data_IF_682069584909
#
_entry.id   IF_682069584909
#
_cell.length_a   1.000
_cell.length_b   1.000
_cell.length_c   1.000
_cell.angle_alpha   90.00
_cell.angle_beta   90.00
_cell.angle_gamma   90.00
#
_symmetry.space_group_name_H-M   'P 1'
#
loop_
_entity.id
_entity.type
_entity.pdbx_description
1 polymer ?
#
# COMPACT_ATOMS: atom_id res chain seq x y z
N UNK A 1 -29.32 -9.58 -39.65
CA UNK A 1 -29.02 -8.80 -41.33
C UNK A 1 -29.50 -7.31 -40.91
N UNK A 2 -29.97 -6.26 -40.33
CA UNK A 2 -29.83 -4.65 -40.13
C UNK A 2 -28.38 -4.21 -39.22
N UNK A 3 -27.78 -5.43 -38.42
CA UNK A 3 -26.82 -5.02 -37.78
C UNK A 3 -25.68 -4.43 -38.71
N UNK A 4 -25.36 -5.66 -39.77
CA UNK A 4 -24.45 -6.13 -40.58
C UNK A 4 -24.32 -4.76 -41.77
N UNK A 5 -25.65 -4.26 -42.17
CA UNK A 5 -25.89 -2.93 -42.73
C UNK A 5 -25.33 -1.80 -42.22
N UNK A 6 -25.66 -1.74 -40.67
CA UNK A 6 -24.90 -0.07 -40.08
C UNK A 6 -23.28 -0.13 -40.35
N UNK A 7 -22.75 -1.47 -39.67
CA UNK A 7 -21.11 -1.55 -39.90
C UNK A 7 -21.19 -1.61 -41.31
N UNK A 8 -21.35 -1.88 -42.67
CA UNK A 8 -20.82 -1.25 -44.01
C UNK A 8 -20.71 -0.13 -44.23
N UNK A 9 -22.02 0.59 -44.01
CA UNK A 9 -21.73 2.32 -43.89
C UNK A 9 -21.27 2.86 -43.15
N UNK A 10 -20.45 2.45 -41.90
CA UNK A 10 -19.30 2.98 -41.11
C UNK A 10 -17.79 2.59 -41.83
N UNK A 11 -18.11 1.10 -42.27
CA UNK A 11 -16.45 1.20 -43.32
C UNK A 11 -16.67 1.92 -44.92
N UNK A 12 -17.88 1.84 -45.21
CA UNK A 12 -17.71 2.84 -46.70
C UNK A 12 -17.56 4.42 -46.10
N UNK A 13 -17.28 4.67 -45.09
CA UNK A 13 -16.99 6.07 -44.72
C UNK A 13 -15.37 6.39 -44.32
N UNK A 14 -15.13 5.08 -44.04
CA UNK A 14 -13.68 5.02 -43.49
C UNK A 14 -13.00 5.07 -44.80
N UNK A 15 -13.21 4.25 -45.78
CA UNK A 15 -12.37 3.65 -46.92
C UNK A 15 -12.36 5.04 -48.22
N UNK A 16 -13.57 5.72 -47.64
CA UNK A 16 -13.37 7.37 -48.56
C UNK A 16 -12.30 7.62 -47.42
N UNK A 17 -11.95 7.73 -46.77
CA UNK A 17 -11.04 8.71 -46.03
C UNK A 17 -9.93 8.44 -46.50
N UNK A 18 -9.50 6.94 -46.28
CA UNK A 18 -8.22 6.43 -46.39
C UNK A 18 -7.76 6.51 -47.95
N UNK A 19 -8.58 6.59 -49.14
CA UNK A 19 -8.43 7.10 -50.59
C UNK A 19 -7.66 8.57 -50.59
N UNK A 20 -8.42 9.54 -49.89
CA UNK A 20 -8.19 10.77 -49.53
C UNK A 20 -6.47 11.35 -49.49
N UNK A 21 -6.43 10.00 -48.36
CA UNK A 21 -4.71 10.44 -47.85
C UNK A 21 -3.62 9.81 -48.68
N UNK A 22 -4.18 8.71 -49.29
CA UNK A 22 -2.73 8.17 -50.50
C UNK A 22 -2.67 9.00 -52.14
N UNK A 23 -3.06 10.08 -51.92
CA UNK A 23 -2.42 10.95 -53.18
C UNK A 23 -2.21 12.07 -52.95
N UNK A 24 -1.57 12.35 -51.80
CA UNK A 24 -0.31 12.97 -51.22
C UNK A 24 -0.83 14.90 -51.51
N UNK A 25 -2.07 15.55 -52.32
CA UNK A 25 -2.36 16.23 -52.10
C UNK A 25 -3.69 16.73 -50.84
N UNK A 26 -3.16 17.70 -50.04
CA UNK A 26 -4.06 18.40 -48.96
C UNK A 26 -5.02 19.24 -49.74
N UNK A 27 -6.63 18.50 -49.51
CA UNK A 27 -6.94 19.99 -49.50
C UNK A 27 -7.28 21.04 -48.99
N UNK A 28 -6.95 22.61 -50.04
CA UNK A 28 -6.71 23.85 -49.70
C UNK A 28 -7.85 24.02 -48.91
N UNK A 29 -8.69 23.86 -48.16
CA UNK A 29 -9.60 23.94 -47.23
C UNK A 29 -9.96 23.16 -46.18
N UNK A 30 -9.21 23.36 -45.41
CA UNK A 30 -9.66 22.10 -43.80
C UNK A 30 -11.06 22.33 -43.02
N UNK A 31 -11.54 23.90 -43.93
CA UNK A 31 -13.47 24.11 -43.37
C UNK A 31 -14.35 23.46 -44.04
N UNK A 32 -13.55 22.78 -45.24
CA UNK A 32 -15.07 21.76 -45.73
C UNK A 32 -14.95 20.47 -45.42
N UNK A 33 -13.65 19.83 -45.26
CA UNK A 33 -13.92 18.79 -44.15
C UNK A 33 -14.01 18.66 -42.50
N UNK A 34 -14.23 19.78 -42.02
CA UNK A 34 -14.66 19.77 -40.86
C UNK A 34 -16.35 19.49 -40.78
N UNK A 35 -16.67 20.40 -41.93
CA UNK A 35 -18.37 20.75 -42.16
C UNK A 35 -19.26 19.51 -42.51
N UNK A 36 -17.71 18.53 -42.94
CA UNK A 36 -18.45 17.22 -43.49
C UNK A 36 -18.57 16.27 -42.39
N UNK A 37 -17.74 16.58 -41.49
CA UNK A 37 -17.28 15.36 -40.14
C UNK A 37 -18.85 15.84 -39.48
N UNK A 38 -19.21 17.34 -38.90
CA UNK A 38 -20.40 17.51 -38.25
C UNK A 38 -21.57 17.01 -38.96
N UNK A 39 -21.77 17.70 -40.26
CA UNK A 39 -22.81 16.94 -40.80
C UNK A 39 -23.33 15.16 -40.54
N UNK A 40 -22.28 14.62 -40.84
CA UNK A 40 -22.57 13.28 -40.56
C UNK A 40 -22.70 12.76 -39.05
N UNK A 41 -22.01 13.57 -38.54
CA UNK A 41 -22.17 13.22 -37.09
C UNK A 41 -23.87 13.29 -36.45
N UNK A 42 -24.04 14.51 -36.96
CA UNK A 42 -25.72 15.06 -36.50
C UNK A 42 -26.84 14.43 -37.55
N UNK A 43 -26.64 13.83 -38.44
CA UNK A 43 -27.33 12.69 -39.45
C UNK A 43 -27.37 11.05 -38.29
N UNK A 44 -26.08 10.59 -37.69
CA UNK A 44 -26.35 9.91 -36.87
C UNK A 44 -27.17 9.95 -35.58
N UNK A 45 -27.12 10.90 -35.63
CA UNK A 45 -27.42 11.46 -33.96
C UNK A 45 -29.33 11.40 -34.09
N UNK A 46 -29.48 11.95 -34.94
CA UNK A 46 -30.76 11.77 -35.45
C UNK A 46 -31.63 10.18 -35.39
N UNK A 47 -30.82 9.88 -36.32
CA UNK A 47 -31.49 8.47 -36.66
C UNK A 47 -31.33 7.37 -34.90
N UNK A 48 -30.31 7.82 -33.71
CA UNK A 48 -30.81 7.50 -32.53
C UNK A 48 -31.97 8.03 -31.70
N UNK A 49 -32.27 8.95 -32.32
CA UNK A 49 -33.42 10.23 -31.33
C UNK A 49 -35.07 9.55 -31.81
N UNK A 50 -35.13 8.56 -32.74
CA UNK A 50 -36.42 8.49 -33.17
C UNK A 50 -36.84 6.87 -32.27
N UNK A 51 -36.63 6.36 -31.76
CA UNK A 51 -36.95 4.60 -31.19
C UNK A 51 -37.77 5.52 -30.46
N UNK A 52 -39.23 4.76 -31.22
CA UNK A 52 -40.66 4.80 -30.15
C UNK A 52 -40.47 3.69 -29.44
N UNK A 53 -41.28 4.39 -27.91
CA UNK A 53 -41.20 3.70 -26.84
C UNK A 53 -41.87 2.09 -27.07
N UNK A 54 -41.67 0.76 -26.80
CA UNK A 54 -42.19 -0.41 -26.52
C UNK A 54 -42.93 -0.02 -25.55
N UNK A 55 -44.51 -0.92 -25.84
CA UNK A 55 -45.30 -0.84 -24.58
C UNK A 55 -45.03 -1.81 -23.87
N UNK A 56 -45.64 -1.97 -22.58
CA UNK A 56 -45.32 -2.90 -21.62
C UNK A 56 -46.79 -3.40 -21.67
N UNK A 57 -45.94 -5.17 -21.87
CA UNK A 57 -46.66 -5.94 -22.11
C UNK A 57 -47.06 -6.59 -20.59
N UNK A 58 -47.21 -6.34 -19.53
CA UNK A 58 -47.63 -6.96 -18.82
C UNK A 58 -48.49 -6.94 -17.28
N UNK A 59 -49.51 -8.20 -17.33
CA UNK A 59 -51.05 -7.72 -16.68
C UNK A 59 -50.96 -7.51 -15.29
N UNK A 60 -51.57 -6.90 -14.74
CA UNK A 60 -51.36 -6.60 -13.11
C UNK A 60 -51.48 -8.01 -12.19
N UNK A 61 -51.11 -8.43 -11.20
CA UNK A 61 -51.97 -9.37 -10.74
C UNK A 61 -51.79 -8.82 -9.03
N UNK A 62 -53.20 -8.78 -8.61
CA UNK A 62 -53.68 -7.91 -7.51
C UNK A 62 -53.01 -8.39 -6.04
N UNK A 63 -52.77 -7.62 -5.02
CA UNK A 63 -51.71 -7.51 -4.05
C UNK A 63 -52.06 -8.11 -3.16
N UNK A 64 -51.33 -8.97 -2.45
CA UNK A 64 -51.55 -10.16 -1.27
C UNK A 64 -51.25 -9.20 -0.39
N UNK A 65 -52.48 -9.12 0.48
CA UNK A 65 -51.90 -8.27 2.04
C UNK A 65 -51.17 -9.00 2.40
N UNK A 66 -50.01 -7.79 3.29
CA UNK A 66 -49.58 -7.67 4.14
C UNK A 66 -49.27 -7.76 5.73
N UNK A 67 -48.74 -8.63 5.87
CA UNK A 67 -49.28 -9.33 7.38
C UNK A 67 -48.67 -8.02 8.58
N UNK A 68 -49.59 -7.73 9.48
CA UNK A 68 -49.31 -6.32 10.39
C UNK A 68 -48.28 -7.05 11.35
N UNK A 69 -47.03 -5.92 11.43
CA UNK A 69 -45.82 -6.40 12.23
C UNK A 69 -46.69 -6.55 13.56
N UNK A 70 -46.18 -7.33 14.90
CA UNK A 70 -46.26 -7.24 15.61
C UNK A 70 -45.49 -5.94 16.58
N UNK A 71 -45.97 -5.25 17.61
CA UNK A 71 -46.02 -4.30 18.55
C UNK A 71 -45.23 -4.83 19.45
N UNK A 72 -43.45 -4.47 20.10
CA UNK A 72 -43.04 -5.17 21.22
C UNK A 72 -43.85 -4.19 22.57
N UNK A 73 -43.80 -5.05 23.07
CA UNK A 73 -44.04 -4.80 24.62
C UNK A 73 -42.59 -5.06 25.38
N UNK A 74 -42.56 -4.05 25.94
CA UNK A 74 -41.12 -4.05 26.86
C UNK A 74 -41.21 -4.74 27.89
N UNK A 75 -39.83 -6.10 27.96
CA UNK A 75 -40.30 -6.90 29.03
C UNK A 75 -38.86 -6.69 29.81
N UNK A 76 -38.91 -6.94 31.75
CA UNK A 76 -38.31 -6.10 32.21
C UNK A 76 -36.85 -7.10 32.58
N UNK A 77 -36.08 -6.15 33.14
CA UNK A 77 -34.62 -6.36 33.01
C UNK A 77 -34.61 -7.52 34.13
N UNK A 78 -33.66 -8.59 33.78
CA UNK A 78 -33.05 -9.09 34.63
C UNK A 78 -31.89 -9.10 35.29
N UNK A 79 -31.40 -9.00 36.07
CA UNK A 79 -30.05 -8.46 37.27
C UNK A 79 -29.64 -10.07 37.73
N UNK A 80 -28.31 -10.43 36.83
CA UNK A 80 -27.42 -11.03 37.30
C UNK A 80 -26.14 -10.78 38.32
N UNK A 81 -26.46 -11.75 39.46
CA UNK A 81 -25.24 -11.67 40.43
C UNK A 81 -24.11 -12.15 40.25
N UNK A 82 -22.97 -12.45 40.03
CA UNK A 82 -21.83 -13.20 39.76
C UNK A 82 -21.39 -13.52 40.91
N UNK A 83 -21.62 -14.43 41.23
CA UNK A 83 -20.86 -15.31 42.26
C UNK A 83 -19.11 -15.67 41.91
N UNK A 84 -17.94 -15.18 42.58
CA UNK A 84 -16.58 -15.70 42.60
C UNK A 84 -16.28 -17.15 42.53
N UNK A 85 -16.09 -18.00 41.62
CA UNK A 85 -15.58 -19.17 41.85
C UNK A 85 -13.61 -18.89 41.88
N UNK A 86 -13.42 -19.60 42.91
CA UNK A 86 -12.07 -19.79 43.04
C UNK A 86 -11.27 -20.68 42.18
N UNK A 87 -9.97 -20.48 41.37
CA UNK A 87 -9.66 -21.34 40.29
C UNK A 87 -8.55 -21.60 40.41
N UNK A 88 -8.87 -23.68 41.19
CA UNK A 88 -7.16 -24.04 41.45
C UNK A 88 -6.19 -23.79 40.89
N UNK A 89 -5.27 -23.89 41.85
CA UNK A 89 -3.52 -23.68 41.47
C UNK A 89 -3.00 -25.10 40.74
N UNK A 90 -2.82 -24.76 39.57
CA UNK A 90 -1.75 -26.04 39.09
C UNK A 90 -0.49 -26.13 39.39
N UNK A 91 -0.12 -27.24 39.46
CA UNK A 91 1.16 -27.85 40.48
C UNK A 91 2.09 -27.64 39.17
N UNK A 92 3.13 -27.54 38.60
CA UNK A 92 4.27 -27.24 37.41
C UNK A 92 5.13 -28.47 36.96
N UNK A 93 4.57 -29.05 35.70
CA UNK A 93 5.12 -29.89 35.07
C UNK A 93 6.90 -29.73 34.94
N UNK A 94 7.77 -30.76 35.20
CA UNK A 94 9.26 -30.82 35.13
C UNK A 94 9.54 -30.48 33.63
N UNK A 95 10.57 -29.99 33.16
CA UNK A 95 11.06 -29.38 31.87
C UNK A 95 11.37 -30.15 30.73
N UNK A 96 11.15 -30.34 29.68
CA UNK A 96 12.29 -31.12 28.61
C UNK A 96 13.33 -30.59 28.40
N UNK A 97 14.22 -31.37 28.72
CA UNK A 97 15.75 -31.22 28.15
C UNK A 97 15.47 -30.91 26.50
N UNK A 98 15.94 -29.73 26.23
CA UNK A 98 16.53 -29.34 25.03
C UNK A 98 17.99 -29.68 24.61
N UNK A 99 18.32 -30.41 23.46
CA UNK A 99 19.95 -30.52 23.27
C UNK A 99 20.52 -29.36 22.34
N UNK A 100 21.22 -28.79 22.40
CA UNK A 100 21.89 -27.31 22.31
C UNK A 100 22.07 -27.66 20.81
N UNK A 101 21.58 -27.09 19.28
CA UNK A 101 22.33 -26.66 18.24
C UNK A 101 22.33 -24.99 18.44
N UNK A 102 23.47 -24.60 19.04
CA UNK A 102 23.54 -22.71 19.29
C UNK A 102 23.98 -22.50 17.99
N UNK A 103 23.11 -21.85 17.34
CA UNK A 103 22.72 -20.69 16.46
C UNK A 103 23.57 -19.48 17.59
N UNK A 104 24.70 -19.06 17.47
CA UNK A 104 25.22 -17.86 17.56
C UNK A 104 24.89 -16.98 17.08
N UNK A 105 24.13 -15.93 18.20
CA UNK A 105 23.47 -14.50 17.74
C UNK A 105 24.80 -13.87 17.74
N UNK A 106 24.70 -13.28 16.36
CA UNK A 106 25.71 -11.86 16.09
C UNK A 106 25.77 -11.18 17.32
N UNK A 107 26.51 -11.07 18.41
CA UNK A 107 27.45 -10.36 19.79
C UNK A 107 27.66 -9.23 18.60
N UNK A 108 27.33 -8.24 18.73
CA UNK A 108 27.79 -7.12 18.15
C UNK A 108 27.47 -6.12 19.42
N UNK A 109 28.34 -6.36 20.44
CA UNK A 109 28.86 -5.69 20.93
C UNK A 109 30.31 -5.50 21.06
N UNK A 110 31.06 -5.24 19.95
CA UNK A 110 31.81 -4.34 20.06
C UNK A 110 32.31 -3.07 20.78
N UNK A 111 32.82 -3.09 21.41
CA UNK A 111 32.79 -1.59 22.55
C UNK A 111 33.48 -1.00 21.20
N UNK A 112 32.53 0.85 21.27
CA UNK A 112 32.86 1.81 20.16
C UNK A 112 34.10 2.02 20.08
N UNK A 113 34.74 2.02 19.10
CA UNK A 113 36.30 2.37 18.73
C UNK A 113 36.45 3.71 19.30
N UNK A 114 37.39 3.92 20.38
CA UNK A 114 38.17 5.31 20.37
C UNK A 114 38.19 6.55 19.83
N UNK A 115 37.64 6.06 18.52
CA UNK A 115 37.50 7.56 17.49
C UNK A 115 35.82 7.80 17.08
N UNK A 116 34.96 8.59 17.63
CA UNK A 116 34.36 8.89 17.04
C UNK A 116 34.21 9.39 16.01
N UNK A 117 32.86 8.54 15.27
CA UNK A 117 32.62 8.94 13.61
C UNK A 117 32.38 10.16 13.60
N UNK A 118 33.33 10.33 12.18
CA UNK A 118 33.35 12.02 11.54
C UNK A 118 32.33 12.25 10.55
N UNK A 119 32.24 13.46 11.17
CA UNK A 119 31.02 14.48 10.16
C UNK A 119 31.06 14.24 8.77
N UNK A 120 29.97 13.90 8.29
CA UNK A 120 29.55 14.42 6.94
C UNK A 120 30.65 12.64 6.50
N UNK A 121 30.75 11.59 7.18
CA UNK A 121 31.06 10.52 6.22
C UNK A 121 29.87 9.30 7.22
N UNK A 122 29.94 8.04 6.05
CA UNK A 122 29.29 7.12 6.71
C UNK A 122 29.47 6.67 8.49
N UNK A 123 28.17 6.36 8.96
CA UNK A 123 28.10 6.44 10.15
C UNK A 123 28.76 4.69 10.60
N UNK A 124 29.20 4.33 11.44
CA UNK A 124 29.55 3.07 11.74
C UNK A 124 28.22 2.31 12.34
N UNK A 125 28.57 0.96 12.04
CA UNK A 125 27.41 0.03 11.88
C UNK A 125 27.03 0.02 13.61
N UNK A 126 28.09 -0.10 14.63
CA UNK A 126 27.17 0.36 16.21
C UNK A 126 26.84 1.36 16.57
N UNK A 127 26.83 2.66 15.74
CA UNK A 127 25.71 3.53 15.87
C UNK A 127 24.17 3.57 15.01
N UNK A 128 24.53 2.70 14.11
CA UNK A 128 23.34 2.12 13.50
C UNK A 128 22.26 1.70 14.49
N UNK A 129 23.33 0.43 14.99
CA UNK A 129 22.91 -0.70 15.49
C UNK A 129 22.30 -0.13 17.14
N UNK A 130 22.56 0.89 17.78
CA UNK A 130 22.31 1.53 18.41
C UNK A 130 20.77 2.20 18.57
N UNK A 131 20.08 2.25 17.09
CA UNK A 131 18.78 2.67 17.33
C UNK A 131 17.82 1.59 17.60
N UNK A 132 17.18 1.41 18.58
CA UNK A 132 16.45 0.02 18.75
C UNK A 132 15.54 0.33 19.83
N UNK A 133 13.85 -0.07 19.56
CA UNK A 133 13.06 0.24 20.27
C UNK A 133 12.34 -1.22 21.08
N UNK A 134 11.77 -1.31 22.07
CA UNK A 134 11.33 -2.13 23.02
C UNK A 134 10.05 -2.93 22.48
N UNK A 135 9.65 -4.22 21.94
CA UNK A 135 8.79 -4.51 21.56
C UNK A 135 7.91 -5.49 22.43
N UNK A 136 6.33 -5.75 22.11
CA UNK A 136 5.43 -6.32 23.24
C UNK A 136 5.80 -7.69 23.88
N UNK A 137 7.00 -8.31 23.11
CA UNK A 137 7.84 -9.35 23.63
C UNK A 137 8.21 -9.04 24.57
N UNK A 138 8.85 -8.13 24.86
CA UNK A 138 10.26 -7.49 25.53
C UNK A 138 11.78 -7.58 25.07
N UNK A 139 11.91 -8.01 23.39
CA UNK A 139 12.69 -7.93 23.11
C UNK A 139 13.03 -6.42 22.62
N UNK A 140 14.56 -6.16 21.91
CA UNK A 140 14.54 -5.34 21.66
C UNK A 140 14.62 -5.01 20.30
N UNK A 141 13.96 -4.79 19.27
CA UNK A 141 14.13 -4.75 17.56
C UNK A 141 14.72 -2.81 16.97
N UNK A 142 15.91 -3.30 16.08
CA UNK A 142 15.54 -1.98 15.24
C UNK A 142 14.63 -1.27 15.03
N UNK A 143 14.82 -0.01 15.16
CA UNK A 143 14.21 0.99 14.78
C UNK A 143 14.20 2.14 14.27
N UNK A 144 13.35 3.25 13.56
CA UNK A 144 13.70 4.26 12.66
C UNK A 144 14.85 5.21 13.46
N UNK A 145 15.68 5.65 12.26
CA UNK A 145 16.31 6.48 12.95
C UNK A 145 16.44 7.82 11.65
N UNK A 146 16.75 8.84 12.02
CA UNK A 146 17.26 10.19 10.87
C UNK A 146 18.56 9.74 10.08
N UNK A 147 18.42 10.12 8.95
CA UNK A 147 19.31 10.21 8.09
C UNK A 147 20.53 10.53 8.06
N UNK A 148 20.88 11.17 9.14
CA UNK A 148 21.82 11.95 9.79
C UNK A 148 21.75 12.13 11.31
N UNK A 149 22.82 11.45 11.59
CA UNK A 149 22.48 10.45 13.01
C UNK A 149 23.02 12.16 13.95
N UNK A 150 22.16 12.64 14.93
CA UNK A 150 22.60 13.92 15.03
C UNK A 150 23.17 13.96 16.41
N UNK A 151 24.04 12.95 17.23
CA UNK A 151 25.10 12.88 17.82
C UNK A 151 26.50 12.92 16.91
N UNK A 152 26.36 12.39 16.37
CA UNK A 152 28.31 12.23 15.21
C UNK A 152 28.19 13.26 13.97
N UNK A 153 26.67 13.33 13.20
CA UNK A 153 26.26 14.43 12.16
C UNK A 153 27.33 13.33 11.19
N UNK A 154 27.32 11.92 11.03
CA UNK A 154 27.46 11.47 9.80
C UNK A 154 26.03 10.72 9.43
N UNK A 155 26.39 10.50 8.30
CA UNK A 155 25.30 9.76 7.52
C UNK A 155 25.20 8.11 7.40
N UNK A 156 23.72 7.41 7.66
CA UNK A 156 23.33 6.30 7.63
C UNK A 156 23.45 5.91 6.12
N UNK A 157 23.58 5.01 5.60
CA UNK A 157 23.09 4.43 4.11
C UNK A 157 22.05 3.88 3.25
N UNK A 158 20.93 4.00 4.05
CA UNK A 158 19.76 4.01 3.90
C UNK A 158 18.79 4.58 4.70
N UNK A 159 17.55 5.18 4.25
CA UNK A 159 16.52 5.92 4.64
C UNK A 159 15.45 5.27 5.38
N UNK A 160 14.66 5.53 6.41
CA UNK A 160 13.05 5.21 6.53
C UNK A 160 12.21 6.19 6.87
N UNK A 161 12.02 7.13 6.17
CA UNK A 161 11.12 8.16 5.70
C UNK A 161 10.92 9.09 6.60
N UNK A 162 9.46 9.54 7.20
CA UNK A 162 8.96 10.25 8.27
C UNK A 162 9.48 9.96 9.39
N UNK A 163 10.01 10.89 10.24
CA UNK A 163 10.06 10.73 11.37
C UNK A 163 8.82 10.64 11.93
N UNK A 164 8.59 9.23 12.73
CA UNK A 164 7.55 8.58 13.22
C UNK A 164 6.77 9.33 14.46
N UNK A 165 7.77 10.15 15.21
CA UNK A 165 7.42 10.90 16.42
C UNK A 165 6.99 12.33 16.12
N UNK A 166 6.53 12.54 14.93
CA UNK A 166 5.48 13.56 14.31
C UNK A 166 4.33 13.32 13.96
N UNK A 167 4.15 12.04 13.93
CA UNK A 167 2.46 11.63 13.88
C UNK A 167 1.66 11.50 14.66
N UNK A 168 0.55 12.46 14.76
CA UNK A 168 -0.41 12.85 15.39
C UNK A 168 -1.69 11.16 15.33
N UNK A 169 -1.14 10.52 14.55
CA UNK A 169 -1.89 8.84 14.99
C UNK A 169 -1.27 8.13 16.05
N UNK A 170 0.06 8.35 15.76
CA UNK A 170 0.63 7.54 16.87
C UNK A 170 2.58 8.11 16.45
N UNK A 171 2.67 8.57 17.85
CA UNK A 171 4.36 9.05 18.33
C UNK A 171 4.95 7.53 18.45
N UNK A 172 4.63 6.36 18.60
CA UNK A 172 5.84 5.72 18.88
C UNK A 172 7.01 5.02 18.24
N UNK A 173 8.08 5.06 18.57
CA UNK A 173 9.23 4.35 17.61
C UNK A 173 8.35 2.86 17.43
N UNK A 174 8.20 2.16 15.66
CA UNK A 174 7.77 1.22 15.09
C UNK A 174 8.54 0.18 15.33
N UNK A 175 9.05 -1.16 16.07
CA UNK A 175 9.32 -1.91 16.23
C UNK A 175 10.37 -2.89 14.71
N UNK A 176 11.02 -2.88 14.13
CA UNK A 176 11.19 -2.93 12.81
C UNK A 176 11.31 -4.64 12.74
N UNK A 177 10.91 -5.60 12.13
CA UNK A 177 10.76 -6.97 11.88
C UNK A 177 9.91 -7.52 13.33
N UNK A 178 9.60 -6.77 13.98
CA UNK A 178 8.84 -7.73 15.08
C UNK A 178 7.56 -8.33 14.61
N UNK A 179 7.08 -7.81 13.81
CA UNK A 179 5.88 -8.59 12.81
C UNK A 179 6.38 -10.06 12.44
N UNK A 180 7.52 -9.92 11.46
CA UNK A 180 7.95 -11.37 11.00
C UNK A 180 8.67 -12.08 11.73
N UNK A 181 9.19 -11.82 13.07
CA UNK A 181 9.24 -12.39 13.85
C UNK A 181 8.52 -13.45 15.03
N UNK A 182 7.39 -12.83 14.72
CA UNK A 182 6.04 -13.59 15.45
C UNK A 182 5.30 -14.45 14.17
N UNK A 183 5.72 -14.89 13.06
CA UNK A 183 5.65 -15.64 12.15
C UNK A 183 5.85 -17.35 12.29
N UNK A 184 5.12 -18.19 12.00
CA UNK A 184 5.79 -19.84 12.30
C UNK A 184 5.85 -20.02 10.84
N UNK A 185 6.87 -20.37 10.03
CA UNK A 185 8.17 -20.49 10.96
C UNK A 185 8.46 -18.37 10.56
N UNK A 186 9.45 -18.00 11.82
CA UNK A 186 9.62 -16.71 11.40
C UNK A 186 10.27 -16.23 10.59
N UNK A 187 9.57 -15.09 10.21
CA UNK A 187 9.95 -14.21 8.45
C UNK A 187 11.23 -13.23 8.94
N UNK A 188 12.11 -13.47 8.21
CA UNK A 188 12.94 -11.94 8.57
C UNK A 188 13.01 -11.00 7.37
N UNK A 189 13.16 -10.09 7.37
CA UNK A 189 12.77 -8.79 6.79
C UNK A 189 13.79 -7.97 7.29
N UNK A 190 14.96 -7.39 5.77
CA UNK A 190 16.09 -6.40 6.07
C UNK A 190 15.26 -4.76 7.04
N UNK A 191 16.11 -4.66 8.11
CA UNK A 191 15.79 -3.31 9.07
C UNK A 191 15.81 -2.23 7.20
N UNK A 192 17.14 -2.38 6.67
CA UNK A 192 16.85 -0.91 5.73
C UNK A 192 15.06 -0.97 4.63
N UNK A 193 14.51 -1.94 4.62
CA UNK A 193 13.68 -2.20 3.79
C UNK A 193 12.53 -1.33 4.44
N UNK A 194 12.25 -1.27 5.94
CA UNK A 194 11.21 -0.33 6.53
C UNK A 194 10.81 0.94 6.07
N UNK A 195 9.73 1.43 5.79
CA UNK A 195 9.70 2.83 5.28
C UNK A 195 8.28 3.30 6.25
N UNK A 196 8.51 4.81 6.60
CA UNK A 196 7.69 4.82 7.78
C UNK A 196 7.16 6.15 6.55
N UNK A 197 5.74 6.42 6.75
CA UNK A 197 4.61 7.67 5.88
C UNK A 197 4.22 7.99 6.97
N UNK A 198 3.85 9.32 7.14
CA UNK A 198 3.39 10.58 7.84
C UNK A 198 2.39 11.29 7.17
N UNK A 199 0.98 11.35 7.78
CA UNK A 199 -0.04 12.74 7.06
C UNK A 199 -0.97 12.96 7.88
N UNK A 200 -0.27 13.68 8.65
CA UNK A 200 -0.80 14.82 9.61
C UNK A 200 -2.20 15.08 9.14
N UNK A 201 -3.40 15.21 10.03
CA UNK A 201 -4.57 15.96 9.54
C UNK A 201 -4.51 17.77 9.16
N UNK A 202 -4.80 18.18 8.04
CA UNK A 202 -4.45 19.42 7.71
C UNK A 202 -3.18 19.62 6.80
N UNK A 203 -2.43 18.39 6.72
CA UNK A 203 -1.68 18.53 5.76
C UNK A 203 -2.17 18.70 4.01
N UNK A 204 -1.78 19.84 3.32
CA UNK A 204 -2.10 19.44 2.43
C UNK A 204 -1.13 18.98 1.00
N UNK A 205 -1.44 18.12 0.05
CA UNK A 205 -0.80 17.69 -1.11
C UNK A 205 -0.62 18.47 -1.74
N UNK A 206 -0.15 17.88 -3.31
CA UNK A 206 0.62 18.60 -4.57
C UNK A 206 -0.87 18.60 -5.37
N UNK A 207 -1.94 18.39 -5.17
CA UNK A 207 -3.58 18.33 -5.62
C UNK A 207 -3.74 19.05 -5.09
N UNK A 208 -3.80 19.96 -3.92
CA UNK A 208 -4.53 20.34 -3.56
C UNK A 208 -5.59 19.75 -2.42
N UNK A 209 -5.59 18.58 -2.06
CA UNK A 209 -5.89 18.05 -1.49
C UNK A 209 -5.78 18.25 0.32
N UNK A 210 -6.52 18.36 1.49
CA UNK A 210 -6.03 18.62 2.93
C UNK A 210 -6.56 16.93 3.74
N UNK A 211 -5.71 16.90 4.16
CA UNK A 211 -5.95 15.51 4.82
C UNK A 211 -7.14 15.76 5.96
N UNK A 212 -7.93 14.98 5.77
CA UNK A 212 -8.92 15.13 7.22
C UNK A 212 -9.16 14.39 8.17
N UNK A 213 -7.70 13.11 8.30
CA UNK A 213 -7.53 12.52 9.27
C UNK A 213 -5.92 12.22 9.32
N UNK A 214 -5.01 12.20 10.23
CA UNK A 214 -4.01 11.73 10.81
C UNK A 214 -3.63 10.37 10.66
N UNK A 215 -2.35 9.96 9.48
CA UNK A 215 -2.36 8.47 9.50
C UNK A 215 -1.07 7.62 9.92
N UNK A 216 -0.42 7.03 9.77
CA UNK A 216 0.79 6.81 9.68
C UNK A 216 1.02 5.19 9.57
N UNK A 217 1.93 5.10 8.19
CA UNK A 217 1.74 3.88 7.25
C UNK A 217 3.58 3.07 7.84
N UNK A 218 3.89 2.33 8.59
CA UNK A 218 5.14 1.52 8.48
C UNK A 218 5.02 0.32 7.92
N UNK A 219 5.73 0.49 6.51
CA UNK A 219 5.25 -0.94 5.39
C UNK A 219 7.25 -1.20 5.38
N UNK A 220 7.38 -2.58 5.44
CA UNK A 220 8.59 -3.26 4.63
C UNK A 220 8.57 -3.17 2.97
N UNK A 221 8.97 -2.28 2.49
CA UNK A 221 9.09 -1.83 1.41
C UNK A 221 10.89 -1.28 0.56
N UNK A 222 11.61 -2.60 0.61
CA UNK A 222 12.64 -2.07 0.74
C UNK A 222 13.00 -2.47 -1.04
N UNK A 223 13.80 -1.33 -2.02
CA UNK A 223 14.58 -1.72 -3.32
C UNK A 223 15.55 -2.26 -3.55
N UNK A 224 16.59 -2.63 -2.86
CA UNK A 224 17.77 -3.24 -3.18
C UNK A 224 17.78 -4.21 -3.08
N UNK A 225 16.74 -5.26 -2.70
CA UNK A 225 16.90 -6.24 -2.86
C UNK A 225 15.58 -7.52 -3.83
N UNK A 226 16.42 -8.46 -4.52
CA UNK A 226 15.37 -9.44 -5.35
C UNK A 226 14.18 -10.05 -4.48
N UNK A 227 14.75 -10.65 -3.58
CA UNK A 227 13.34 -10.93 -2.49
C UNK A 227 12.48 -10.60 -3.22
N UNK A 228 11.78 -9.05 -3.06
CA UNK A 228 10.56 -9.16 -3.10
C UNK A 228 9.59 -9.11 -4.34
N UNK A 229 10.86 -9.93 -5.46
CA UNK A 229 9.37 -10.14 -6.34
C UNK A 229 8.76 -11.38 -6.08
N UNK A 230 9.28 -12.09 -5.00
CA UNK A 230 8.49 -13.60 -4.78
C UNK A 230 8.08 -13.70 -3.48
N UNK A 231 8.55 -12.54 -2.72
CA UNK A 231 7.19 -12.90 -1.31
C UNK A 231 6.20 -11.82 -1.35
N UNK A 232 5.10 -13.07 -1.35
CA UNK A 232 4.00 -11.79 -1.00
C UNK A 232 3.50 -10.93 0.24
N UNK A 233 4.00 -11.70 1.34
CA UNK A 233 3.54 -10.75 2.68
C UNK A 233 4.41 -9.77 2.85
N UNK A 234 4.22 -9.14 4.02
CA UNK A 234 5.32 -7.67 3.97
C UNK A 234 4.58 -7.34 5.13
N UNK A 235 5.58 -7.08 6.03
CA UNK A 235 5.15 -6.39 7.70
C UNK A 235 4.51 -4.84 7.48
N UNK A 236 3.36 -4.74 8.01
CA UNK A 236 2.50 -3.18 7.94
C UNK A 236 2.01 -3.32 9.24
N UNK A 237 2.41 -1.69 9.61
CA UNK A 237 1.89 -0.73 11.01
C UNK A 237 0.90 0.07 10.14
N UNK A 238 -0.14 -0.15 10.42
CA UNK A 238 -1.24 1.26 10.22
C UNK A 238 -1.90 1.54 10.90
N UNK A 239 -1.76 3.14 11.91
CA UNK A 239 -2.04 3.93 12.85
C UNK A 239 -3.38 5.05 11.41
N UNK A 240 -4.66 5.12 12.32
CA UNK A 240 -5.46 6.23 11.91
C UNK A 240 -6.00 6.84 13.27
N UNK A 241 -6.52 8.18 12.93
CA UNK A 241 -7.16 9.08 13.87
C UNK A 241 -7.58 10.11 13.78
N UNK A 242 -9.04 9.81 13.46
CA UNK A 242 -10.17 11.42 12.39
C UNK A 242 -11.00 11.77 13.88
N UNK A 243 -11.39 12.82 13.73
CA UNK A 243 -12.53 13.77 14.89
C UNK A 243 -13.88 12.79 14.99
N UNK A 244 -14.43 12.29 14.53
CA UNK A 244 -15.72 11.67 14.41
C UNK A 244 -15.61 10.66 15.43
N UNK A 245 -14.14 10.52 15.62
CA UNK A 245 -13.63 9.16 17.04
C UNK A 245 -13.61 7.86 15.85
N UNK A 246 -13.32 7.99 15.12
CA UNK A 246 -12.83 6.59 13.74
C UNK A 246 -11.55 7.05 14.61
N UNK A 247 -10.69 6.00 15.02
CA UNK A 247 -9.50 4.77 14.76
C UNK A 247 -9.18 3.94 14.90
N UNK A 248 -8.02 3.30 13.78
CA UNK A 248 -7.48 2.06 13.87
C UNK A 248 -5.67 1.95 14.76
N UNK A 249 -5.35 1.51 15.41
CA UNK A 249 -4.33 0.97 14.90
C UNK A 249 -4.07 -0.53 15.08
N UNK A 250 -3.10 -0.94 13.91
CA UNK A 250 -3.10 -2.31 13.40
C UNK A 250 -2.14 -2.88 12.85
N UNK A 251 -1.62 -4.10 13.11
CA UNK A 251 -0.14 -4.24 12.80
C UNK A 251 -0.67 -5.82 12.07
N UNK A 252 0.06 -6.14 10.84
CA UNK A 252 0.46 -7.87 10.90
C UNK A 252 1.35 -7.42 9.54
N UNK A 253 1.05 -8.91 8.77
CA UNK A 253 1.65 -9.60 7.93
C UNK A 253 0.66 -8.98 6.32
N UNK A 254 0.53 -7.82 5.43
CA UNK A 254 -0.01 -7.71 4.96
C UNK A 254 0.33 -8.20 3.42
N UNK A 255 -0.84 -9.01 2.64
CA UNK A 255 -0.59 -8.91 1.30
C UNK A 255 -0.60 -8.08 0.39
N UNK A 256 0.38 -8.19 -0.13
CA UNK A 256 1.02 -7.52 -1.26
C UNK A 256 0.75 -8.21 -2.59
N UNK A 257 -0.22 -9.19 -3.00
CA UNK A 257 -0.14 -9.63 -4.21
C UNK A 257 1.17 -10.40 -5.32
N UNK A 258 0.70 -10.45 -6.07
CA UNK A 258 1.73 -10.89 -7.05
C UNK A 258 2.64 -9.60 -7.61
N UNK A 259 3.52 -9.76 -8.02
CA UNK A 259 4.56 -8.59 -8.60
C UNK A 259 4.38 -8.96 -10.05
N UNK A 260 4.22 -7.87 -10.57
CA UNK A 260 3.98 -7.68 -11.88
C UNK A 260 4.40 -6.26 -12.76
N UNK A 261 4.19 -6.13 -14.02
CA UNK A 261 4.62 -4.96 -14.45
C UNK A 261 3.92 -3.76 -14.80
N UNK A 262 3.82 -2.63 -15.34
CA UNK A 262 2.79 -1.53 -15.21
C UNK A 262 1.62 -2.18 -16.50
N UNK A 263 2.74 -2.96 -17.40
CA UNK A 263 1.66 -3.03 -18.48
C UNK A 263 0.64 -4.84 -18.52
N UNK A 264 0.67 -5.14 -17.40
CA UNK A 264 0.25 -6.51 -16.70
C UNK A 264 -1.11 -5.89 -15.28
N UNK A 265 -0.68 -4.59 -15.11
CA UNK A 265 -1.79 -3.94 -14.62
C UNK A 265 -3.30 -4.51 -14.46
N UNK A 266 -3.46 -4.49 -16.09
CA UNK A 266 -5.30 -4.77 -16.42
C UNK A 266 -5.40 -5.72 -16.94
N UNK A 267 -4.40 -6.92 -16.92
CA UNK A 267 -5.22 -8.58 -17.24
C UNK A 267 -4.38 -9.68 -16.22
N UNK A 268 -3.59 -9.05 -15.03
CA UNK A 268 -3.28 -9.10 -13.87
C UNK A 268 -4.25 -9.16 -12.58
N UNK A 269 -5.42 -9.49 -12.31
CA UNK A 269 -6.06 -9.13 -10.85
C UNK A 269 -5.69 -9.71 -9.65
N UNK A 270 -4.45 -10.18 -9.73
CA UNK A 270 -3.40 -10.71 -8.31
C UNK A 270 -2.19 -9.99 -8.18
N UNK A 271 -1.87 -8.94 -9.24
CA UNK A 271 -1.15 -7.72 -9.16
C UNK A 271 -1.55 -7.05 -7.92
N UNK A 272 -0.35 -7.14 -6.90
CA UNK A 272 -0.73 -6.15 -5.72
C UNK A 272 0.41 -5.13 -5.90
N UNK A 273 1.68 -5.72 -6.69
CA UNK A 273 3.18 -4.71 -6.68
C UNK A 273 2.82 -4.44 -8.63
N UNK A 274 3.40 -3.41 -8.89
CA UNK A 274 3.89 -3.11 -9.79
C UNK A 274 5.34 -2.31 -9.87
N UNK A 275 6.44 -3.24 -10.56
CA UNK A 275 7.59 -2.79 -10.47
C UNK A 275 8.35 -2.48 -11.74
N UNK A 276 9.46 -1.71 -11.95
CA UNK A 276 10.12 -1.54 -13.03
C UNK A 276 10.91 -2.76 -13.27
N UNK A 277 10.69 -3.06 -14.83
CA UNK A 277 11.35 -4.34 -15.31
C UNK A 277 12.42 -4.36 -16.41
N UNK A 278 13.10 -4.76 -16.33
CA UNK A 278 14.25 -4.91 -17.46
C UNK A 278 13.64 -4.14 -19.49
N UNK A 279 14.15 -3.34 -19.80
CA UNK A 279 13.58 -2.88 -21.28
C UNK A 279 13.61 -4.32 -22.26
N UNK A 280 12.80 -4.46 -22.95
CA UNK A 280 12.45 -5.68 -23.88
C UNK A 280 11.87 -6.49 -23.26
N UNK A 281 11.74 -6.82 -22.14
CA UNK A 281 11.06 -8.05 -21.42
C UNK A 281 9.44 -8.01 -21.49
N UNK A 282 9.09 -7.23 -22.52
CA UNK A 282 7.73 -6.99 -22.75
C UNK A 282 6.86 -5.94 -22.12
N UNK A 283 7.20 -5.53 -21.63
CA UNK A 283 6.97 -3.50 -21.00
C UNK A 283 8.07 -3.03 -21.41
N UNK A 284 7.83 -2.11 -22.31
CA UNK A 284 8.84 -1.17 -22.47
C UNK A 284 7.79 0.30 -22.15
N UNK A 285 7.83 0.54 -20.47
CA UNK A 285 7.89 1.68 -19.90
C UNK A 285 8.97 2.66 -20.05
N UNK A 286 8.98 3.39 -21.21
CA UNK A 286 10.51 4.28 -21.58
C UNK A 286 10.21 5.47 -20.61
N UNK A 287 8.80 6.03 -20.14
CA UNK A 287 9.04 7.26 -19.50
C UNK A 287 8.05 7.41 -17.78
N UNK A 288 8.21 6.07 -17.71
CA UNK A 288 8.26 5.86 -15.74
C UNK A 288 8.91 4.72 -15.51
N UNK A 289 9.02 5.32 -13.98
CA UNK A 289 10.41 4.54 -13.58
C UNK A 289 10.17 4.79 -12.05
N UNK A 290 9.21 3.79 -11.85
CA UNK A 290 8.63 3.75 -10.49
C UNK A 290 8.05 2.05 -9.91
N UNK A 291 8.08 2.27 -9.04
CA UNK A 291 7.14 0.67 -8.21
C UNK A 291 6.44 0.97 -7.22
N UNK A 292 4.70 0.49 -7.48
CA UNK A 292 3.85 0.75 -6.37
C UNK A 292 3.65 -0.42 -5.54
N UNK A 293 3.34 -0.54 -4.22
CA UNK A 293 2.66 -1.56 -3.44
C UNK A 293 1.36 -1.43 -3.10
N UNK A 294 0.42 -2.05 -3.47
CA UNK A 294 -0.69 -2.44 -2.41
C UNK A 294 -0.53 -3.28 -1.24
N UNK A 295 -0.95 -3.10 0.16
CA UNK A 295 -0.67 -3.61 1.00
C UNK A 295 -2.06 -3.61 1.33
N UNK A 296 -2.25 -5.24 1.59
CA UNK A 296 -4.18 -5.48 2.03
C UNK A 296 -3.60 -6.07 3.43
N UNK A 297 -4.26 -5.47 4.21
CA UNK A 297 -4.39 -6.37 5.46
C UNK A 297 -5.69 -6.77 6.62
N UNK A 298 -6.14 -7.82 6.62
CA UNK A 298 -7.15 -7.96 7.39
C UNK A 298 -6.97 -8.08 8.70
N UNK A 299 -7.74 -7.83 9.25
CA UNK A 299 -8.01 -7.90 10.98
C UNK A 299 -8.80 -9.15 11.24
N UNK A 300 -9.37 -10.03 11.06
CA UNK A 300 -10.73 -10.50 11.74
C UNK A 300 -11.47 -10.69 10.59
N UNK A 301 -12.70 -10.27 11.21
CA UNK A 301 -13.86 -9.68 10.60
C UNK A 301 -14.52 -8.14 11.21
N UNK A 302 -13.18 -7.90 11.54
CA UNK A 302 -13.55 -6.35 12.18
C UNK A 302 -12.38 -4.96 11.59
N UNK A 303 -11.53 -5.65 10.45
CA UNK A 303 -11.58 -4.06 9.48
C UNK A 303 -10.73 -4.48 8.83
N UNK A 304 -10.75 -4.08 7.61
CA UNK A 304 -9.29 -4.06 6.44
C UNK A 304 -9.09 -3.33 6.11
N UNK A 305 -7.61 -2.81 5.96
CA UNK A 305 -6.79 -1.78 5.00
C UNK A 305 -6.06 -2.05 4.42
N UNK A 306 -6.28 -0.65 3.70
CA UNK A 306 -6.35 -1.17 1.89
C UNK A 306 -5.00 0.19 2.18
N UNK A 307 -4.11 0.61 1.69
CA UNK A 307 -2.92 1.43 1.80
C UNK A 307 -1.95 0.90 0.67
N UNK A 308 -1.40 1.87 -0.21
CA UNK A 308 -0.52 1.62 -1.09
C UNK A 308 1.13 2.59 -0.81
N UNK A 309 2.06 2.38 -0.99
CA UNK A 309 2.78 2.97 -1.13
C UNK A 309 3.65 3.14 -2.36
N UNK A 310 4.92 3.77 -2.75
CA UNK A 310 5.48 4.33 -4.15
C UNK A 310 6.79 4.51 -3.65
N UNK A 311 7.92 4.27 -5.01
CA UNK A 311 9.01 4.74 -5.00
C UNK A 311 9.22 4.82 -6.58
N UNK A 312 9.67 6.45 -6.45
CA UNK A 312 9.81 6.53 -7.84
C UNK A 312 11.20 6.74 -8.78
N UNK A 313 12.93 5.97 -7.59
CA UNK A 313 13.34 5.53 -7.52
C UNK A 313 13.97 4.55 -7.65
N UNK A 314 13.69 3.54 -7.95
CA UNK A 314 13.72 2.22 -7.01
C UNK A 314 15.70 2.04 -7.39
N UNK A 315 16.39 0.99 -6.83
CA UNK A 315 17.39 1.00 -6.64
C UNK A 315 17.82 -0.15 -8.07
N UNK A 316 17.23 -1.14 -7.85
CA UNK A 316 17.03 -2.15 -8.64
C UNK A 316 15.74 -2.40 -9.35
N UNK A 317 15.83 -3.37 -10.35
CA UNK A 317 14.43 -3.68 -11.29
C UNK A 317 14.87 -5.17 -11.52
N UNK A 318 13.42 -5.90 -11.85
CA UNK A 318 13.03 -7.08 -12.25
C UNK A 318 13.72 -7.71 -13.79
N UNK A 319 13.34 -8.90 -12.87
CA UNK A 319 13.94 -9.69 -14.80
C UNK A 319 12.87 -10.80 -14.77
N UNK A 320 11.53 -10.38 -15.47
CA UNK A 320 10.58 -11.46 -15.08
C UNK A 320 10.69 -12.91 -15.77
N UNK A 321 12.47 -12.95 -16.67
CA UNK A 321 12.44 -14.65 -16.46
C UNK A 321 13.26 -15.27 -15.17
N UNK A 322 13.60 -14.26 -14.50
CA UNK A 322 14.35 -14.74 -13.62
C UNK A 322 14.41 -13.59 -12.49
N UNK A 323 13.62 -13.60 -11.06
CA UNK A 323 13.43 -12.83 -10.58
C UNK A 323 14.61 -13.28 -9.28
N UNK A 324 15.15 -13.89 -9.36
CA UNK A 324 17.04 -13.84 -8.91
C UNK A 324 18.34 -12.95 -9.49
N UNK A 325 17.59 -12.44 -10.33
CA UNK A 325 18.78 -11.31 -10.93
C UNK A 325 18.61 -10.03 -10.40
N UNK A 326 20.06 -9.43 -9.47
CA UNK A 326 20.32 -8.74 -9.26
C UNK A 326 20.57 -7.60 -10.59
N UNK A 327 19.33 -6.66 -10.70
CA UNK A 327 19.81 -5.76 -11.77
C UNK A 327 19.64 -4.12 -11.28
N UNK A 328 20.92 -3.56 -10.95
CA UNK A 328 20.63 -2.25 -10.80
C UNK A 328 20.22 -1.01 -11.62
N UNK A 329 19.16 -0.48 -11.29
CA UNK A 329 18.51 0.55 -12.30
C UNK A 329 19.51 1.73 -12.89
N UNK A 330 20.47 1.65 -11.66
CA UNK A 330 21.73 2.79 -12.65
C UNK A 330 22.13 2.65 -13.69
N UNK A 331 22.75 0.87 -13.75
CA UNK A 331 23.37 0.12 -14.73
C UNK A 331 22.27 -0.22 -15.73
N UNK A 332 21.12 -0.44 -15.73
CA UNK A 332 20.19 -0.91 -16.73
C UNK A 332 19.68 0.28 -17.79
N UNK A 333 19.50 1.89 -16.80
CA UNK A 333 19.65 3.10 -17.93
C UNK A 333 20.73 3.76 -17.99
N UNK A 334 22.08 3.40 -17.51
CA UNK A 334 23.28 3.87 -17.95
C UNK A 334 23.13 4.54 -19.06
N UNK A 335 22.49 4.28 -20.38
CA UNK A 335 22.77 5.00 -21.48
C UNK A 335 21.98 6.35 -21.58
N UNK A 336 20.88 6.32 -19.97
CA UNK A 336 19.73 7.35 -20.40
C UNK A 336 19.93 7.84 -19.02
N UNK A 337 21.24 7.95 -18.85
CA UNK A 337 21.18 8.97 -17.35
C UNK A 337 21.13 10.35 -17.63
N UNK A 338 21.46 10.90 -18.65
CA UNK A 338 21.04 12.63 -19.17
C UNK A 338 19.85 12.92 -19.30
N UNK A 339 19.06 11.80 -19.38
CA UNK A 339 17.00 11.64 -19.40
C UNK A 339 16.44 11.56 -18.48
N UNK A 340 15.38 12.68 -18.03
CA UNK A 340 14.29 12.40 -16.74
C UNK A 340 13.19 11.30 -17.40
N UNK A 341 12.82 10.40 -16.39
CA UNK A 341 13.27 10.05 -15.31
C UNK A 341 14.36 9.36 -14.69
N UNK A 342 15.80 8.95 -15.54
CA UNK A 342 16.19 8.44 -15.49
C UNK A 342 17.75 9.14 -15.33
N UNK A 343 17.69 9.85 -14.22
CA UNK A 343 18.95 9.99 -13.85
C UNK A 343 19.20 10.34 -12.61
N UNK A 344 20.53 8.81 -12.28
CA UNK A 344 20.85 9.14 -11.02
C UNK A 344 21.22 10.13 -10.18
N UNK A 345 21.18 10.07 -9.03
CA UNK A 345 21.27 8.24 -8.06
C UNK A 345 19.82 7.60 -7.61
N UNK A 346 19.50 6.96 -8.00
CA UNK A 346 18.42 5.70 -7.46
C UNK A 346 18.81 5.13 -6.47
N UNK A 347 17.74 5.76 -5.30
CA UNK A 347 18.57 5.46 -3.86
C UNK A 347 17.14 5.16 -3.34
N UNK A 348 15.76 4.70 -3.91
CA UNK A 348 14.62 4.86 -3.17
C UNK A 348 14.20 5.54 -2.26
N UNK A 349 14.31 6.46 -2.29
CA UNK A 349 14.05 7.71 -1.12
C UNK A 349 12.60 8.70 -1.79
N UNK A 350 12.56 8.84 -3.13
CA UNK A 350 11.70 9.37 -3.57
C UNK A 350 10.12 8.73 -3.66
N UNK A 351 9.67 8.91 -2.54
CA UNK A 351 8.57 8.19 -1.74
C UNK A 351 7.22 8.86 -1.71
N UNK A 352 5.97 7.97 -2.09
CA UNK A 352 4.95 8.44 -1.69
C UNK A 352 4.05 7.47 -1.33
N UNK A 353 2.95 7.82 -0.27
CA UNK A 353 2.39 7.00 0.66
C UNK A 353 0.78 7.81 0.43
N UNK A 354 0.22 6.34 0.23
CA UNK A 354 -1.34 6.79 -0.21
C UNK A 354 -2.01 5.87 1.06
N UNK A 355 -2.49 6.46 2.09
CA UNK A 355 -3.45 6.53 3.45
C UNK A 355 -4.79 6.19 2.70
N UNK A 356 -5.33 5.23 3.23
CA UNK A 356 -6.67 4.52 2.77
C UNK A 356 -6.97 4.07 1.65
N UNK A 357 -7.82 3.17 1.14
CA UNK A 357 -9.47 3.22 2.20
C UNK A 357 -9.44 2.33 3.49
N UNK A 358 -9.83 2.66 4.37
CA UNK A 358 -9.99 1.53 5.85
C UNK A 358 -11.51 1.56 5.31
N UNK A 359 -12.16 -0.18 6.05
CA UNK A 359 -13.13 -0.50 6.27
C UNK A 359 -12.98 -0.74 7.36
N UNK A 360 -14.33 -0.40 8.06
CA UNK A 360 -14.48 -1.23 9.34
C UNK A 360 -15.65 -1.95 9.35
N UNK A 361 -15.94 -3.54 10.17
CA UNK A 361 -17.16 -3.63 10.47
C UNK A 361 -16.67 -4.49 11.68
N UNK A 362 -16.72 -3.22 12.83
CA UNK A 362 -17.30 -3.59 14.10
C UNK A 362 -17.96 -2.87 15.01
N UNK A 363 -19.34 -2.90 14.26
CA UNK A 363 -20.41 -2.09 15.08
C UNK A 363 -20.75 -2.12 16.22
N UNK A 364 -20.40 -1.78 17.66
CA UNK A 364 -20.66 -1.76 18.72
C UNK A 364 -19.88 -2.71 19.24
N UNK A 365 -19.02 -3.35 18.91
CA UNK A 365 -17.77 -4.47 19.10
C UNK A 365 -17.08 -3.80 20.00
N UNK A 366 -16.12 -4.41 20.50
CA UNK A 366 -14.86 -4.48 21.54
C UNK A 366 -14.05 -3.61 20.43
N UNK A 367 -12.79 -3.01 21.39
CA UNK A 367 -12.49 -2.26 20.68
C UNK A 367 -10.85 -2.12 20.55
N UNK A 368 -10.16 -3.74 21.38
CA UNK A 368 -9.06 -4.25 21.37
C UNK A 368 -9.43 -5.56 20.97
N UNK A 369 -8.19 -6.25 20.29
CA UNK A 369 -8.23 -7.15 19.78
C UNK A 369 -6.36 -7.83 19.68
N UNK A 370 -6.20 -9.23 20.13
CA UNK A 370 -5.35 -10.12 19.85
C UNK A 370 -5.15 -10.93 18.57
N UNK A 371 -3.99 -10.67 17.66
CA UNK A 371 -4.00 -11.24 16.49
C UNK A 371 -2.66 -12.26 15.97
N UNK A 372 -3.02 -12.98 15.72
CA UNK A 372 -1.60 -13.48 14.60
C UNK A 372 -1.10 -13.16 13.65
N UNK A 373 0.16 -12.85 13.41
CA UNK A 373 0.67 -11.98 12.29
C UNK A 373 -0.28 -12.01 10.76
N UNK A 374 -1.14 -13.23 10.71
CA UNK A 374 -1.83 -13.22 9.47
C UNK A 374 -3.23 -12.22 9.87
N UNK A 375 -3.82 -11.68 10.72
CA UNK A 375 -4.49 -11.04 11.44
C UNK A 375 -5.47 -11.84 11.82
N UNK A 376 -5.38 -13.01 11.89
CA UNK A 376 -6.58 -13.45 12.74
C UNK A 376 -6.63 -13.42 14.02
N UNK A 377 -7.94 -13.35 14.60
CA UNK A 377 -7.88 -12.88 16.03
C UNK A 377 -8.24 -13.78 16.80
N UNK A 378 -7.34 -13.86 18.33
CA UNK A 378 -7.25 -14.88 18.92
C UNK A 378 -6.83 -14.53 20.39
N UNK A 379 -7.12 -14.73 21.36
CA UNK A 379 -6.99 -14.16 22.63
C UNK A 379 -5.73 -14.88 23.38
N UNK A 380 -4.64 -15.20 22.72
CA UNK A 380 -3.19 -15.76 23.24
C UNK A 380 -2.19 -14.69 22.23
N UNK A 381 -2.90 -14.06 20.93
CA UNK A 381 -2.15 -14.04 20.01
C UNK A 381 -0.94 -12.47 20.10
N UNK A 382 0.48 -12.65 19.70
CA UNK A 382 1.11 -11.92 19.73
C UNK A 382 0.86 -10.56 19.66
N UNK A 383 0.19 -9.91 18.53
CA UNK A 383 -0.19 -8.63 17.90
C UNK A 383 -1.24 -7.97 18.21
N UNK A 384 -1.50 -7.17 19.28
CA UNK A 384 -1.89 -6.17 20.23
C UNK A 384 -2.83 -5.56 18.24
N UNK A 385 -3.92 -5.11 18.57
CA UNK A 385 -5.03 -4.49 17.36
C UNK A 385 -5.73 -3.64 18.51
N UNK A 386 -5.79 -2.50 17.87
CA UNK A 386 -7.04 -1.26 18.13
C UNK A 386 -7.77 -0.67 17.10
N UNK A 387 -8.89 -0.96 17.56
CA UNK A 387 -10.09 -0.87 16.62
C UNK A 387 -11.58 -0.05 16.71
N UNK A 388 -11.71 1.05 16.42
CA UNK A 388 -12.63 1.56 17.07
C UNK A 388 -13.83 1.36 16.59
N UNK A 389 -15.17 1.00 17.66
CA UNK A 389 -16.34 0.58 17.00
C UNK A 389 -16.95 0.88 16.22
N UNK A 390 -16.82 1.07 15.29
CA UNK A 390 -17.28 1.61 13.74
C UNK A 390 -17.83 0.50 12.69
N UNK A 391 -18.70 0.86 12.04
CA UNK A 391 -19.05 -0.20 10.85
C UNK A 391 -19.67 0.94 9.52
N UNK A 392 -18.36 1.07 8.81
CA UNK A 392 -18.37 2.04 7.69
C UNK A 392 -17.38 1.89 6.45
N UNK A 393 -17.77 2.12 5.92
CA UNK A 393 -16.97 1.49 4.32
C UNK A 393 -16.51 2.79 3.68
N UNK A 394 -14.47 2.58 3.67
CA UNK A 394 -13.91 3.98 3.34
C UNK A 394 -14.30 5.37 3.91
N UNK A 395 -14.27 5.73 5.23
CA UNK A 395 -13.89 6.99 5.62
C UNK A 395 -12.98 7.81 4.78
N UNK A 396 -13.79 9.31 4.50
CA UNK A 396 -12.76 10.27 4.03
C UNK A 396 -11.69 10.63 4.58
N UNK A 397 -10.79 10.50 3.83
CA UNK A 397 -9.11 10.45 4.00
C UNK A 397 -9.20 12.22 3.79
N UNK A 398 -9.28 13.07 2.97
CA UNK A 398 -9.41 14.22 2.32
C UNK A 398 -10.63 14.95 2.16
N UNK A 399 -10.88 16.15 1.38
CA UNK A 399 -12.30 16.63 1.35
C UNK A 399 -13.19 15.69 0.42
N UNK A 400 -12.54 15.02 -0.51
CA UNK A 400 -13.48 14.49 -1.62
C UNK A 400 -13.04 13.07 -1.74
N UNK A 401 -12.20 12.46 -0.85
CA UNK A 401 -11.37 11.05 -1.41
C UNK A 401 -11.56 10.40 -0.01
N UNK A 402 -11.74 8.76 -0.16
CA UNK A 402 -11.61 7.82 0.65
C UNK A 402 -9.75 7.60 0.98
N UNK A 403 -9.15 8.26 0.31
CA UNK A 403 -7.78 7.85 0.66
C UNK A 403 -6.99 9.53 0.15
N UNK A 404 -5.90 10.09 1.19
CA UNK A 404 -5.40 10.55 1.08
C UNK A 404 -3.80 10.48 0.37
N UNK A 405 -3.22 10.82 -0.55
CA UNK A 405 -2.10 10.73 -1.02
C UNK A 405 -0.96 11.90 -0.48
N UNK A 406 0.25 11.70 -0.28
CA UNK A 406 1.21 12.45 -0.26
C UNK A 406 3.04 12.19 -0.77
N UNK A 407 3.47 12.55 -1.40
CA UNK A 407 4.53 12.91 -1.90
C UNK A 407 5.97 13.24 -1.07
N UNK A 408 6.46 12.88 -0.43
CA UNK A 408 8.06 13.25 0.04
C UNK A 408 9.44 13.06 -0.73
N UNK A 409 10.16 13.63 -1.24
CA UNK A 409 11.78 13.30 -1.31
C UNK A 409 12.05 13.07 -0.29
N UNK A 410 13.00 12.09 0.41
CA UNK A 410 14.21 11.75 1.46
C UNK A 410 15.41 11.37 0.54
N UNK A 411 15.65 12.14 -0.54
CA UNK A 411 16.89 11.89 -1.14
C UNK A 411 17.95 12.78 -0.94
N UNK A 412 19.16 12.58 0.20
CA UNK A 412 20.14 12.84 0.97
C UNK A 412 21.22 12.39 0.73
N UNK A 413 22.39 13.22 0.64
CA UNK A 413 23.77 12.99 0.54
C UNK A 413 24.29 11.43 1.38
N UNK A 414 24.98 10.60 1.05
CA UNK A 414 24.95 9.68 1.52
C UNK A 414 24.26 8.00 1.86
N UNK A 415 23.03 8.33 1.49
CA UNK A 415 22.10 6.98 0.65
C UNK A 415 22.90 5.68 -0.20
N UNK A 416 23.17 4.96 -0.11
CA UNK A 416 23.93 3.88 -0.50
C UNK A 416 22.73 2.76 -1.34
N UNK A 417 23.26 1.78 -1.55
CA UNK A 417 22.44 0.69 -3.23
C UNK A 417 21.60 -0.07 -1.90
N UNK A 418 21.62 0.33 0.08
CA UNK A 418 21.11 -0.91 0.47
C UNK A 418 19.63 0.18 1.05
N UNK A 419 19.05 0.63 0.58
CA UNK A 419 17.64 1.58 0.98
C UNK A 419 16.52 0.85 0.43
#
# INVERSE_FOLDING_TARGET
>A
MRKARQALSVLAAASIFLAACGSGELPDDPTAVVTAIFATATKVANLIATRTPIPPTRTPVPPTATPVLPTDTAAPASTSTFTPVAHDTATPLPPPTAIPTVAVPPTNTALPPTEAPAAGQLCPQWAHDSYVTTAPDNKNYPTWHPQVDPRFDCYFDHDHGDDPTTSLANSALPPFGYIGAQMNPPMNEPHAGFKIFVVNKGTTNDEERTATTSTRIVAHMGTGGVKRFDEQFHSLIFDLVADDGHYIHVQGMADTGEVGSICDRNTNSKQGRTVVILPGAGCDNKDSLYEIWLFKLNIGDKALVLVSTAVFDPITIMNPANHTELNYTADVFAGRANEAPFTPPFNGCNREGYSGPVYWYNGGGQTTYHSDPMGMIMDDAPLLQEISAHNDIGIKMNQDQGQMKLRRDYCAPGLGLKN
#
